data_IF_070201749980
#
_entry.id   IF_070201749980
#
_cell.length_a   1.000
_cell.length_b   1.000
_cell.length_c   1.000
_cell.angle_alpha   90.00
_cell.angle_beta   90.00
_cell.angle_gamma   90.00
#
_symmetry.space_group_name_H-M   'P 1'
#
loop_
_entity.id
_entity.type
_entity.pdbx_description
1 polymer ?
#
# COMPACT_ATOMS: atom_id res chain seq x y z
N UNK A 1 -0.89 -27.25 -36.83
CA UNK A 1 -1.25 -26.02 -36.24
C UNK A 1 -1.40 -26.77 -34.87
N UNK A 2 -1.42 -27.66 -33.96
CA UNK A 2 -1.60 -28.66 -32.84
C UNK A 2 0.24 -28.64 -32.35
N UNK A 3 1.20 -28.35 -33.64
CA UNK A 3 2.46 -28.74 -32.94
C UNK A 3 3.14 -26.99 -32.50
N UNK A 4 2.94 -26.28 -33.53
CA UNK A 4 2.92 -24.85 -33.13
C UNK A 4 2.28 -24.17 -32.05
N UNK A 5 1.13 -24.61 -31.34
CA UNK A 5 1.00 -24.32 -30.18
C UNK A 5 1.44 -24.96 -29.03
N UNK A 6 1.71 -26.28 -29.55
CA UNK A 6 2.33 -26.89 -27.80
C UNK A 6 3.84 -25.79 -28.11
N UNK A 7 4.88 -25.77 -28.86
CA UNK A 7 6.08 -24.77 -28.77
C UNK A 7 5.75 -23.37 -28.21
N UNK A 8 4.24 -22.72 -29.00
CA UNK A 8 4.38 -21.38 -28.12
C UNK A 8 4.05 -21.42 -26.67
N UNK A 9 3.00 -22.57 -26.08
CA UNK A 9 3.04 -22.51 -24.68
C UNK A 9 4.32 -23.21 -23.72
N UNK A 10 4.92 -23.83 -24.41
CA UNK A 10 6.53 -24.04 -23.70
C UNK A 10 7.48 -22.40 -23.53
N UNK A 11 7.10 -21.84 -24.48
CA UNK A 11 8.31 -20.21 -25.00
C UNK A 11 7.65 -19.49 -23.76
N UNK A 12 6.18 -19.61 -23.58
CA UNK A 12 5.21 -18.87 -22.94
C UNK A 12 5.59 -18.72 -21.47
N UNK A 13 5.56 -19.89 -21.61
CA UNK A 13 5.84 -20.77 -20.00
C UNK A 13 7.62 -19.89 -19.38
N UNK A 14 8.81 -19.89 -20.42
CA UNK A 14 9.80 -19.80 -19.95
C UNK A 14 10.05 -18.78 -19.87
N UNK A 15 9.31 -17.55 -20.78
CA UNK A 15 9.43 -16.14 -20.52
C UNK A 15 8.51 -15.43 -19.51
N UNK A 16 7.95 -16.75 -18.81
CA UNK A 16 6.71 -16.39 -17.17
C UNK A 16 5.26 -15.43 -18.04
N UNK A 17 5.12 -15.58 -19.20
CA UNK A 17 4.22 -15.19 -19.39
C UNK A 17 2.99 -15.98 -19.42
N UNK A 18 2.36 -15.91 -18.47
CA UNK A 18 0.98 -16.55 -17.96
C UNK A 18 -0.02 -16.23 -18.16
N UNK A 19 -0.24 -15.02 -18.36
CA UNK A 19 -1.66 -14.36 -18.97
C UNK A 19 -1.66 -14.74 -20.42
N UNK A 20 -0.55 -14.40 -21.19
CA UNK A 20 0.02 -14.71 -23.03
C UNK A 20 -0.65 -16.55 -23.23
N UNK A 21 -0.19 -17.07 -22.00
CA UNK A 21 -0.70 -18.48 -22.54
C UNK A 21 -1.97 -18.75 -22.29
N UNK A 22 -2.57 -18.04 -20.98
CA UNK A 22 -4.45 -18.69 -21.56
C UNK A 22 -4.92 -17.93 -21.77
N UNK A 23 -4.19 -16.83 -22.25
CA UNK A 23 -5.97 -15.83 -23.48
C UNK A 23 -5.07 -15.48 -24.73
N UNK A 24 -3.61 -16.04 -25.31
CA UNK A 24 -3.70 -15.94 -26.84
C UNK A 24 -4.41 -15.98 -27.83
N UNK A 25 -5.04 -17.66 -27.58
CA UNK A 25 -6.31 -18.12 -28.45
C UNK A 25 -7.61 -17.07 -28.45
N UNK A 26 -8.19 -16.87 -27.33
CA UNK A 26 -9.28 -16.21 -27.38
C UNK A 26 -8.59 -14.81 -28.09
N UNK A 27 -7.59 -14.19 -27.67
CA UNK A 27 -7.17 -12.96 -28.30
C UNK A 27 -6.89 -13.31 -29.50
N UNK A 28 -6.74 -14.32 -30.27
CA UNK A 28 -6.44 -14.43 -31.68
C UNK A 28 -7.88 -14.50 -32.64
N UNK A 29 -8.79 -14.86 -31.80
CA UNK A 29 -10.31 -14.61 -32.19
C UNK A 29 -10.74 -13.52 -32.07
N UNK A 30 -10.39 -12.82 -31.03
CA UNK A 30 -10.95 -11.52 -30.84
C UNK A 30 -10.38 -10.44 -32.24
N UNK A 31 -9.00 -10.68 -32.23
CA UNK A 31 -8.26 -9.97 -33.45
C UNK A 31 -9.05 -10.24 -34.47
N UNK A 32 -9.07 -11.43 -35.43
CA UNK A 32 -9.63 -11.67 -36.56
C UNK A 32 -11.19 -11.36 -36.65
N UNK A 33 -12.25 -11.35 -35.42
CA UNK A 33 -13.21 -10.35 -35.41
C UNK A 33 -13.00 -9.17 -35.84
N UNK A 34 -11.89 -7.97 -35.29
CA UNK A 34 -11.74 -6.54 -35.56
C UNK A 34 -10.90 -6.41 -36.00
N UNK A 35 -10.49 -7.10 -37.60
CA UNK A 35 -9.60 -7.13 -38.78
C UNK A 35 -8.62 -6.77 -38.07
N UNK A 36 -7.45 -6.60 -36.49
CA UNK A 36 -6.73 -6.25 -36.24
C UNK A 36 -5.14 -6.35 -37.25
N UNK A 37 -4.80 -5.43 -37.29
CA UNK A 37 -3.09 -6.46 -37.33
C UNK A 37 -2.11 -6.93 -36.18
N UNK A 38 -1.25 -7.33 -37.21
CA UNK A 38 -0.51 -8.11 -35.79
C UNK A 38 0.23 -7.05 -34.90
N UNK A 39 0.68 -5.82 -34.89
CA UNK A 39 0.95 -4.65 -33.74
C UNK A 39 0.03 -5.16 -33.26
N UNK A 40 -0.98 -4.94 -33.50
CA UNK A 40 -2.20 -4.67 -32.76
C UNK A 40 -2.95 -5.86 -31.65
N UNK A 41 -2.42 -7.00 -32.22
CA UNK A 41 -3.07 -8.21 -32.29
C UNK A 41 -1.46 -8.43 -30.34
N UNK A 42 -0.76 -8.32 -31.06
CA UNK A 42 0.73 -7.99 -29.61
C UNK A 42 0.59 -7.04 -28.83
N UNK A 43 0.01 -5.49 -29.15
CA UNK A 43 -0.59 -5.00 -28.22
C UNK A 43 -1.63 -5.18 -27.52
N UNK A 44 -2.85 -5.85 -27.80
CA UNK A 44 -3.86 -5.94 -27.05
C UNK A 44 -3.34 -7.70 -26.20
N UNK A 45 -2.81 -8.51 -25.98
CA UNK A 45 -2.39 -9.28 -25.07
C UNK A 45 -1.30 -9.22 -24.34
N UNK A 46 -0.28 -7.57 -24.74
CA UNK A 46 0.47 -7.20 -23.87
C UNK A 46 -0.29 -6.16 -23.09
N UNK A 47 -1.21 -5.54 -22.84
CA UNK A 47 -2.36 -4.81 -22.41
C UNK A 47 -2.77 -6.22 -21.27
N UNK A 48 -3.65 -7.38 -21.46
CA UNK A 48 -4.18 -8.08 -20.64
C UNK A 48 -3.37 -8.44 -19.58
N UNK A 49 -1.69 -9.13 -20.09
CA UNK A 49 -0.61 -9.35 -19.58
C UNK A 49 -0.55 -8.13 -18.05
N UNK A 50 -0.09 -6.91 -18.88
CA UNK A 50 0.24 -5.48 -18.00
C UNK A 50 -1.17 -5.40 -16.99
N UNK A 51 -2.72 -5.28 -17.39
CA UNK A 51 -3.34 -5.36 -16.06
C UNK A 51 -3.28 -6.54 -15.26
N UNK A 52 -3.42 -7.99 -15.63
CA UNK A 52 -3.39 -8.84 -14.59
C UNK A 52 -1.67 -8.58 -13.74
N UNK A 53 -0.72 -8.21 -14.69
CA UNK A 53 0.51 -8.01 -13.20
C UNK A 53 0.12 -7.21 -12.29
N UNK A 54 -0.63 -5.71 -12.57
CA UNK A 54 -0.74 -4.77 -11.96
C UNK A 54 -2.13 -4.76 -11.39
N UNK A 55 -3.07 -5.83 -11.21
CA UNK A 55 -3.85 -6.56 -10.29
C UNK A 55 -3.39 -7.42 -9.04
N UNK A 56 -2.30 -8.55 -9.71
CA UNK A 56 -1.47 -9.21 -8.55
C UNK A 56 -1.21 -8.43 -8.12
N UNK A 57 -0.01 -7.31 -8.21
CA UNK A 57 0.63 -6.20 -7.34
C UNK A 57 0.17 -5.93 -6.84
N UNK A 58 -1.09 -4.97 -6.98
CA UNK A 58 -1.60 -4.27 -6.60
C UNK A 58 -2.21 -5.33 -4.83
N UNK A 59 -2.98 -6.64 -5.16
CA UNK A 59 -3.38 -7.53 -4.06
C UNK A 59 -2.50 -7.53 -3.19
N UNK A 60 -1.46 -7.87 -3.88
CA UNK A 60 -0.06 -8.34 -2.99
C UNK A 60 0.29 -7.09 -1.77
N UNK A 61 0.17 -5.87 -2.42
CA UNK A 61 0.75 -4.59 -1.53
C UNK A 61 -0.25 -4.38 -0.42
N UNK A 62 -1.56 -4.60 -0.90
CA UNK A 62 -2.85 -4.50 -0.09
C UNK A 62 -2.32 -5.53 1.29
N UNK A 63 -2.21 -6.87 1.06
CA UNK A 63 -1.89 -7.88 2.10
C UNK A 63 -0.47 -7.61 3.24
N UNK A 64 0.42 -6.98 2.64
CA UNK A 64 1.20 -6.86 2.69
C UNK A 64 0.93 -5.80 4.08
N UNK A 65 0.63 -4.28 3.78
CA UNK A 65 0.58 -3.17 4.33
C UNK A 65 -0.48 -3.61 5.49
N UNK A 66 -0.94 -4.89 6.03
CA UNK A 66 -1.47 -4.77 7.48
C UNK A 66 -2.84 -4.43 7.20
N UNK A 67 -3.75 -3.24 6.41
CA UNK A 67 -4.69 -2.17 6.47
C UNK A 67 -5.91 -3.07 7.00
N UNK A 68 -6.56 -2.68 7.67
CA UNK A 68 -7.51 -3.25 8.51
C UNK A 68 -9.10 -3.23 6.91
N UNK A 69 -9.18 -4.17 7.19
CA UNK A 69 -10.11 -4.75 5.97
C UNK A 69 -11.64 -3.60 6.13
N UNK A 70 -11.94 -3.05 4.47
CA UNK A 70 -13.10 -2.41 4.63
C UNK A 70 -12.83 -0.71 5.18
N UNK A 71 -11.90 -0.37 5.48
CA UNK A 71 -11.76 1.05 5.47
C UNK A 71 -10.98 2.02 4.00
N UNK A 72 -11.80 2.30 3.33
CA UNK A 72 -11.80 3.06 1.85
C UNK A 72 -12.32 4.60 2.14
N UNK A 73 -12.05 5.14 1.61
CA UNK A 73 -12.86 6.43 1.18
C UNK A 73 -14.42 6.47 0.86
N UNK A 74 -14.68 5.47 0.11
CA UNK A 74 -16.01 5.22 -0.30
C UNK A 74 -17.15 4.46 0.55
N UNK A 75 -16.45 4.19 1.78
CA UNK A 75 -17.20 3.39 3.06
C UNK A 75 -16.93 4.12 4.41
N UNK A 76 -16.42 6.02 3.87
CA UNK A 76 -16.25 6.25 5.23
C UNK A 76 -17.43 7.57 4.83
N UNK A 77 -18.24 7.51 5.98
CA UNK A 77 -19.76 8.51 6.65
C UNK A 77 -18.77 9.76 6.58
N UNK A 78 -19.04 10.50 5.71
CA UNK A 78 -18.13 12.20 6.08
C UNK A 78 -19.67 12.67 6.48
N UNK A 79 -20.67 12.67 6.32
CA UNK A 79 -21.94 13.55 7.25
C UNK A 79 -22.08 13.45 8.32
N UNK A 80 -21.87 12.23 9.13
CA UNK A 80 -21.45 11.84 10.26
C UNK A 80 -20.62 12.23 10.97
N UNK A 81 -19.74 13.16 10.74
CA UNK A 81 -18.44 14.23 10.87
C UNK A 81 -18.06 15.49 10.51
N UNK A 82 -19.04 16.74 10.90
CA UNK A 82 -19.02 17.68 10.25
C UNK A 82 -17.26 18.40 10.14
N UNK A 83 -16.48 17.74 11.36
CA UNK A 83 -15.25 18.51 11.55
C UNK A 83 -14.70 17.94 10.60
N UNK A 84 -14.55 16.76 9.32
CA UNK A 84 -13.88 16.59 8.86
C UNK A 84 -13.98 16.86 7.34
N UNK A 85 -12.83 17.76 6.65
CA UNK A 85 -13.58 17.74 5.37
C UNK A 85 -13.03 16.83 3.87
N UNK A 86 -13.92 16.92 3.54
CA UNK A 86 -13.82 15.11 2.40
C UNK A 86 -13.05 15.85 1.73
N UNK A 87 -12.46 17.08 0.87
CA UNK A 87 -12.07 17.27 -0.20
C UNK A 87 -10.63 17.55 0.30
N UNK A 88 -10.14 17.79 1.11
CA UNK A 88 -9.00 17.84 2.28
C UNK A 88 -8.68 16.70 1.78
N UNK A 89 -9.42 15.42 2.77
CA UNK A 89 -8.91 14.37 2.70
C UNK A 89 -8.73 13.70 1.23
N UNK A 90 -10.10 13.63 0.62
CA UNK A 90 -9.44 13.20 -0.58
C UNK A 90 -7.71 13.60 -1.46
N UNK A 91 -7.68 14.95 -1.58
CA UNK A 91 -6.82 15.69 -2.05
C UNK A 91 -5.39 15.18 -1.44
N UNK A 92 -5.04 14.61 -0.12
CA UNK A 92 -4.41 14.27 0.45
C UNK A 92 -3.88 12.27 -0.27
N UNK A 93 -5.12 12.36 -0.07
CA UNK A 93 -5.06 10.59 -1.12
C UNK A 93 -4.56 10.47 -2.20
N UNK A 94 -5.12 11.77 -2.93
CA UNK A 94 -4.74 10.88 -4.64
C UNK A 94 -3.09 12.15 -4.97
N UNK A 95 -2.70 12.82 -3.78
CA UNK A 95 -1.48 13.38 -4.25
C UNK A 95 -0.15 13.17 -3.68
N UNK A 96 0.78 12.47 -4.02
CA UNK A 96 1.98 11.70 -3.68
C UNK A 96 3.10 12.96 -2.67
N UNK A 97 2.69 14.50 -3.54
CA UNK A 97 3.33 15.28 -2.88
C UNK A 97 4.28 15.27 -1.59
N UNK A 98 3.07 15.44 -0.78
CA UNK A 98 3.29 15.36 0.62
C UNK A 98 4.25 14.55 1.30
N UNK A 99 3.77 12.75 0.62
CA UNK A 99 4.81 11.72 1.34
C UNK A 99 6.28 11.94 0.23
N UNK A 100 6.59 12.03 -0.84
CA UNK A 100 7.82 12.73 -1.54
C UNK A 100 8.62 13.31 -0.94
N UNK A 101 7.92 14.76 -0.08
CA UNK A 101 8.44 15.76 0.66
C UNK A 101 8.76 15.19 1.83
N UNK A 102 8.60 13.83 2.23
CA UNK A 102 8.94 13.33 3.68
C UNK A 102 7.50 13.98 4.74
N UNK A 103 6.66 14.87 4.95
CA UNK A 103 6.00 15.43 5.14
C UNK A 103 4.94 14.26 6.26
N UNK A 104 4.54 14.65 7.48
CA UNK A 104 4.04 13.88 8.36
C UNK A 104 2.33 14.22 8.41
N UNK A 105 1.69 13.31 8.81
CA UNK A 105 0.34 13.33 8.84
C UNK A 105 -0.03 13.16 10.27
N UNK A 106 -0.84 14.20 11.04
CA UNK A 106 -1.00 13.46 12.38
C UNK A 106 -3.16 14.47 12.42
N UNK A 107 -3.76 12.93 12.82
CA UNK A 107 -5.10 12.84 13.26
C UNK A 107 -5.22 12.92 14.50
N UNK A 108 -5.75 14.01 15.08
CA UNK A 108 -6.68 13.66 16.26
C UNK A 108 -7.79 13.35 16.46
N UNK A 109 -8.14 13.23 17.63
CA UNK A 109 -9.89 13.14 18.16
C UNK A 109 -10.32 12.36 18.98
N UNK A 110 -11.47 12.55 19.34
CA UNK A 110 -12.01 11.35 20.36
C UNK A 110 -12.28 10.35 19.84
N UNK A 111 -12.00 8.93 20.57
CA UNK A 111 -12.51 7.79 20.33
C UNK A 111 -13.72 7.62 19.24
N UNK A 112 -14.03 6.56 19.08
CA UNK A 112 -14.85 6.83 17.71
C UNK A 112 -14.93 7.51 16.62
N UNK A 113 -14.45 8.93 16.10
CA UNK A 113 -14.93 9.11 15.07
C UNK A 113 -13.98 9.08 13.93
N UNK A 114 -13.72 7.80 13.64
CA UNK A 114 -12.99 7.48 12.34
C UNK A 114 -11.43 7.65 11.82
N UNK A 115 -10.96 8.10 13.04
CA UNK A 115 -9.13 8.18 12.56
C UNK A 115 -8.47 7.40 11.70
N UNK A 116 -8.42 6.29 13.07
CA UNK A 116 -8.02 4.80 12.30
C UNK A 116 -8.49 4.23 10.30
N UNK A 117 -10.05 5.20 10.14
CA UNK A 117 -10.59 4.78 9.09
C UNK A 117 -10.11 5.65 7.82
N UNK A 118 -10.08 7.13 8.38
CA UNK A 118 -9.53 8.09 7.44
C UNK A 118 -8.15 7.88 6.96
N UNK A 119 -7.25 7.60 8.08
CA UNK A 119 -5.67 6.73 7.92
C UNK A 119 -5.89 5.75 6.78
N UNK A 120 -6.60 4.94 7.01
CA UNK A 120 -6.55 3.60 6.68
C UNK A 120 -7.22 3.91 4.66
N UNK A 121 -7.99 5.07 4.75
CA UNK A 121 -8.36 5.05 3.71
C UNK A 121 -7.92 5.98 2.41
N UNK A 122 -6.91 6.65 2.91
CA UNK A 122 -5.93 7.60 2.48
C UNK A 122 -4.80 6.59 2.28
N UNK A 123 -4.31 5.55 3.08
CA UNK A 123 -3.39 4.61 2.48
C UNK A 123 -3.40 3.83 1.38
N UNK A 124 -4.69 3.00 1.82
CA UNK A 124 -5.73 1.89 0.18
C UNK A 124 -5.51 2.93 -1.05
N UNK A 125 -5.89 4.37 -1.14
CA UNK A 125 -5.85 4.91 -2.35
C UNK A 125 -4.14 5.52 -2.40
N UNK A 126 -3.02 5.34 -1.56
CA UNK A 126 -1.57 5.35 -2.13
C UNK A 126 -1.41 4.01 -2.59
N UNK A 127 -1.97 3.34 -1.83
CA UNK A 127 -1.66 1.31 -2.50
C UNK A 127 -2.25 1.81 -3.99
N UNK A 128 -3.25 1.51 -4.31
CA UNK A 128 -3.52 1.78 -5.54
C UNK A 128 -2.84 2.73 -6.56
N UNK A 129 -2.74 3.72 -5.90
CA UNK A 129 -1.57 4.86 -6.95
C UNK A 129 0.08 3.93 -6.68
N UNK A 130 0.38 2.57 -6.40
CA UNK A 130 1.14 2.31 -6.73
C UNK A 130 2.35 1.75 -5.43
N UNK A 131 2.16 2.72 -4.57
CA UNK A 131 3.13 3.33 -3.44
C UNK A 131 2.81 1.91 -2.15
N UNK A 132 3.57 1.55 -1.59
CA UNK A 132 3.65 0.58 -0.47
C UNK A 132 3.42 1.10 0.75
N UNK A 133 2.57 1.07 1.57
CA UNK A 133 2.50 1.52 2.76
C UNK A 133 2.59 0.12 3.84
N UNK A 134 2.14 0.22 5.19
CA UNK A 134 2.56 -0.47 6.12
C UNK A 134 1.69 -0.07 7.31
N UNK A 135 0.63 -0.41 7.66
CA UNK A 135 0.62 -0.03 8.87
C UNK A 135 0.47 -0.92 10.21
N UNK A 136 0.64 -0.31 11.33
CA UNK A 136 0.64 -0.91 12.43
C UNK A 136 0.19 -0.09 13.89
N UNK A 137 -0.35 -1.25 14.48
CA UNK A 137 -1.11 -0.59 15.79
C UNK A 137 0.28 -0.52 17.03
N UNK A 138 0.62 0.77 17.38
CA UNK A 138 1.66 1.29 17.82
C UNK A 138 2.05 0.54 18.87
N UNK A 139 1.60 0.07 19.57
CA UNK A 139 1.99 -0.44 21.04
C UNK A 139 2.24 -1.68 20.36
N UNK A 140 1.61 -2.65 19.79
CA UNK A 140 2.67 -4.07 18.50
C UNK A 140 4.14 -3.56 18.16
N UNK A 141 4.46 -2.57 17.68
CA UNK A 141 5.40 -1.79 16.70
C UNK A 141 6.32 -1.37 17.95
N UNK A 142 5.90 -1.01 18.92
CA UNK A 142 7.17 -0.69 20.07
C UNK A 142 7.77 -1.86 20.55
N UNK A 143 6.97 -2.78 20.84
CA UNK A 143 7.57 -4.46 21.31
C UNK A 143 7.92 -5.31 20.27
N UNK A 144 7.81 -5.20 19.00
CA UNK A 144 8.84 -5.82 17.69
C UNK A 144 10.03 -4.37 18.03
N UNK A 145 9.79 -3.47 18.29
CA UNK A 145 11.34 -2.89 18.57
C UNK A 145 12.28 -3.05 19.82
N UNK A 146 11.54 -3.00 20.95
CA UNK A 146 11.59 -3.78 21.96
C UNK A 146 12.99 -4.54 21.83
N UNK A 147 11.91 -5.21 21.97
CA UNK A 147 12.60 -6.87 21.25
C UNK A 147 13.99 -6.68 20.25
N UNK A 148 14.34 -5.97 19.29
CA UNK A 148 15.33 -5.98 18.25
C UNK A 148 16.14 -5.23 19.46
N UNK A 149 15.62 -4.23 20.10
CA UNK A 149 16.88 -3.68 20.97
C UNK A 149 17.77 -4.36 22.12
N UNK A 150 16.66 -5.06 22.12
CA UNK A 150 17.28 -6.36 23.18
C UNK A 150 18.29 -7.56 22.40
N UNK A 151 17.99 -7.58 21.17
CA UNK A 151 18.71 -8.27 20.40
C UNK A 151 20.09 -7.57 19.65
N UNK A 152 20.47 -6.22 20.07
CA UNK A 152 21.16 -5.29 19.41
C UNK A 152 20.80 -4.98 17.91
N UNK A 153 19.89 -5.27 17.16
CA UNK A 153 19.38 -5.47 15.85
C UNK A 153 18.40 -4.27 15.21
N UNK A 154 18.14 -3.17 16.05
CA UNK A 154 17.30 -1.85 16.37
C UNK A 154 17.54 -1.10 14.95
N UNK A 155 19.01 -0.56 14.88
CA UNK A 155 19.08 0.02 13.88
C UNK A 155 18.70 -0.86 12.38
N UNK A 156 18.98 -1.93 12.28
CA UNK A 156 18.41 -3.21 11.33
C UNK A 156 16.61 -2.85 10.79
N UNK A 157 16.05 -2.88 12.02
CA UNK A 157 14.68 -3.02 12.11
C UNK A 157 14.28 -1.91 11.61
N UNK A 158 14.93 -0.23 12.07
CA UNK A 158 14.56 0.48 11.67
C UNK A 158 14.63 0.85 10.00
N UNK A 159 16.15 0.54 9.57
CA UNK A 159 16.07 0.78 8.24
C UNK A 159 15.35 -0.34 7.19
N UNK A 160 15.21 -1.75 7.64
CA UNK A 160 13.67 -2.22 7.01
C UNK A 160 12.51 -1.18 7.01
N UNK A 161 11.93 -0.89 8.23
CA UNK A 161 11.38 0.00 7.70
C UNK A 161 11.24 1.18 7.29
N UNK A 162 12.03 1.86 7.02
CA UNK A 162 12.77 3.22 6.15
C UNK A 162 12.57 2.85 4.37
N UNK A 163 12.49 1.65 4.04
CA UNK A 163 12.36 1.20 2.41
C UNK A 163 10.56 1.01 2.17
N UNK A 164 10.19 1.90 3.30
CA UNK A 164 8.57 1.83 2.99
C UNK A 164 7.85 3.31 2.89
N UNK A 165 7.20 3.98 1.99
CA UNK A 165 7.90 5.22 1.84
C UNK A 165 6.79 5.82 2.94
N UNK A 166 5.73 5.25 3.27
CA UNK A 166 4.94 5.71 4.15
C UNK A 166 4.04 4.21 5.54
N UNK A 167 4.17 4.91 6.42
CA UNK A 167 3.77 3.98 8.02
C UNK A 167 2.85 4.99 8.73
N UNK A 168 1.64 3.92 9.04
CA UNK A 168 0.56 4.28 9.67
C UNK A 168 1.37 4.10 11.13
N UNK A 169 1.23 4.62 11.92
CA UNK A 169 0.84 4.33 13.62
C UNK A 169 -0.17 4.73 13.88
N UNK A 170 -1.29 3.44 14.32
CA UNK A 170 -2.43 3.73 14.78
C UNK A 170 -2.06 3.94 16.50
N UNK A 171 -3.17 4.48 16.88
CA UNK A 171 -3.44 4.71 18.65
C UNK A 171 -2.22 4.97 19.40
N UNK A 172 -1.58 6.00 18.61
CA UNK A 172 -0.13 6.22 19.51
C UNK A 172 -0.50 6.78 21.06
N UNK A 173 -1.94 7.08 21.48
CA UNK A 173 -1.60 7.49 23.19
C UNK A 173 -2.28 6.39 24.15
N UNK A 174 -2.28 5.18 23.37
CA UNK A 174 -2.47 3.71 24.04
C UNK A 174 -0.45 3.40 24.61
N UNK A 175 0.47 4.18 24.18
CA UNK A 175 1.82 3.42 24.61
C UNK A 175 1.79 3.84 25.72
N UNK A 176 2.21 2.84 26.75
CA UNK A 176 2.85 3.27 28.14
C UNK A 176 4.27 4.23 27.99
N UNK A 177 3.71 5.52 28.90
CA UNK A 177 4.87 6.19 29.20
C UNK A 177 5.97 5.75 29.92
N UNK A 178 6.60 4.75 29.59
CA UNK A 178 7.54 3.90 30.11
C UNK A 178 8.57 4.49 29.36
N UNK A 179 9.83 4.98 29.29
CA UNK A 179 11.12 5.35 29.19
C UNK A 179 11.80 4.39 28.18
N UNK A 180 11.72 3.12 28.42
CA UNK A 180 12.16 1.77 27.13
C UNK A 180 11.36 1.94 25.83
N UNK A 181 9.83 2.26 26.40
CA UNK A 181 8.67 2.37 24.86
C UNK A 181 8.60 3.32 24.64
N UNK A 182 8.61 4.76 25.01
CA UNK A 182 9.25 6.07 24.05
C UNK A 182 10.07 6.54 23.54
N UNK A 183 11.01 5.46 24.03
CA UNK A 183 12.48 5.62 23.23
C UNK A 183 13.00 5.22 21.93
N UNK A 184 12.68 3.93 21.96
CA UNK A 184 12.56 3.17 20.51
C UNK A 184 11.51 3.47 19.75
N UNK A 185 10.26 4.11 20.33
CA UNK A 185 9.53 5.06 19.46
C UNK A 185 10.10 6.76 18.79
N UNK A 186 10.74 7.18 19.71
CA UNK A 186 11.54 8.24 19.60
C UNK A 186 12.42 7.83 18.47
N UNK A 187 13.02 6.78 18.83
CA UNK A 187 14.39 6.64 17.67
C UNK A 187 13.85 6.53 16.24
N UNK A 188 12.40 5.32 15.94
CA UNK A 188 12.12 5.52 14.83
C UNK A 188 11.69 6.42 13.59
N UNK A 189 10.99 7.46 14.84
CA UNK A 189 10.38 9.11 14.44
C UNK A 189 11.47 9.84 14.01
N UNK A 190 12.67 9.74 14.91
CA UNK A 190 13.87 10.72 14.70
C UNK A 190 14.67 10.12 13.09
N UNK A 191 14.31 8.56 13.19
CA UNK A 191 15.36 8.59 11.79
C UNK A 191 14.47 8.15 10.86
N UNK A 192 13.12 8.52 10.50
CA UNK A 192 12.52 9.16 9.68
C UNK A 192 11.74 10.44 9.40
N UNK A 193 12.23 11.18 9.98
CA UNK A 193 12.28 12.62 10.37
C UNK A 193 12.78 13.13 9.10
N UNK A 194 12.34 13.52 7.82
CA UNK A 194 12.90 14.61 6.72
C UNK A 194 12.98 13.49 5.55
N UNK A 195 12.97 11.85 5.99
CA UNK A 195 13.62 10.88 4.73
C UNK A 195 12.28 10.39 4.53
N UNK A 196 11.25 10.10 4.93
CA UNK A 196 10.05 9.21 4.74
C UNK A 196 8.66 9.54 5.75
N UNK A 197 7.45 9.68 5.52
CA UNK A 197 6.42 9.89 5.97
C UNK A 197 5.71 8.66 6.57
N UNK A 198 5.05 9.22 7.60
CA UNK A 198 4.33 8.92 8.82
C UNK A 198 3.22 9.14 9.20
N UNK A 199 1.74 8.65 9.00
CA UNK A 199 0.38 9.36 9.37
C UNK A 199 0.57 8.61 11.01
N UNK A 200 0.37 9.33 11.75
CA UNK A 200 0.17 9.24 13.29
C UNK A 200 -0.98 9.38 13.49
N UNK A 201 -2.43 8.86 14.40
CA UNK A 201 -3.90 8.73 14.71
C UNK A 201 -3.32 8.81 16.49
N UNK A 202 -4.23 9.73 17.10
CA UNK A 202 -4.22 9.59 18.34
C UNK A 202 -5.01 9.95 18.60
N UNK A 203 -5.74 9.85 20.02
CA UNK A 203 -6.88 9.93 20.89
C UNK A 203 -7.14 10.92 21.98
N UNK A 204 -5.43 11.50 22.16
CA UNK A 204 -4.87 12.82 22.87
C UNK A 204 -4.28 13.65 21.82
N UNK A 205 -4.51 15.07 21.91
CA UNK A 205 -3.87 16.50 21.64
C UNK A 205 -2.39 16.25 21.70
#
# INVERSE_FOLDING_TARGET
>A
MKQHEAILDIQLKELKLSTFKSNWNDAEQFAISKNYSYSQYLSYLCGIEIDKRIGTRLIRMIKESKLPKNKTLSSYDFDSCKSINKDQISALAETDTWVNQAHNLIIFGASGLGKTHIASAIAYRKIELGMRVKFFQTSHLVQILQVAKQQFRLKEEIIKLDRIPLIILDDIGYVKKDEHETSVLFELICHRYETSSIIITSNQP
#
